data_IF_903326884238
#
_entry.id   IF_903326884238
#
_cell.length_a   1.000
_cell.length_b   1.000
_cell.length_c   1.000
_cell.angle_alpha   90.00
_cell.angle_beta   90.00
_cell.angle_gamma   90.00
#
_symmetry.space_group_name_H-M   'P 1'
#
loop_
_entity.id
_entity.type
_entity.pdbx_description
1 polymer ?
#
# COMPACT_ATOMS: atom_id res chain seq x y z
N UNK A 1 5.60 -28.30 13.29
CA UNK A 1 4.41 -28.17 12.66
C UNK A 1 4.93 -27.37 11.46
N UNK A 2 5.11 -27.00 10.62
CA UNK A 2 5.52 -25.63 10.16
C UNK A 2 3.97 -24.58 10.37
N UNK A 3 4.55 -23.25 10.54
CA UNK A 3 4.03 -22.16 10.76
C UNK A 3 3.23 -22.17 9.84
N UNK A 4 1.95 -21.30 9.87
CA UNK A 4 0.68 -21.03 8.47
C UNK A 4 0.24 -19.48 8.78
N UNK A 5 0.35 -18.85 7.59
CA UNK A 5 -0.07 -17.76 7.38
C UNK A 5 -1.27 -17.32 5.96
N UNK A 6 -1.87 -16.40 6.48
CA UNK A 6 -2.91 -16.87 5.41
C UNK A 6 -2.91 -14.98 5.17
N UNK A 7 -2.84 -14.67 3.46
CA UNK A 7 -2.20 -13.57 3.09
C UNK A 7 -4.02 -13.40 2.19
N UNK A 8 -4.80 -11.83 2.67
CA UNK A 8 -6.06 -11.53 2.14
C UNK A 8 -5.07 -10.45 1.03
N UNK A 9 -5.37 -9.97 0.01
CA UNK A 9 -5.37 -9.50 -1.08
C UNK A 9 -3.77 -9.93 -1.54
N UNK A 10 -3.55 -11.19 -1.77
CA UNK A 10 -2.44 -11.72 -2.26
C UNK A 10 -1.95 -12.45 -3.57
N UNK A 11 -3.25 -11.77 -4.41
CA UNK A 11 -3.02 -11.09 -5.93
C UNK A 11 -2.05 -9.83 -5.97
N UNK A 12 -2.41 -9.45 -5.63
CA UNK A 12 -1.88 -7.66 -5.04
C UNK A 12 -0.67 -7.47 -5.13
N UNK A 13 -0.02 -5.91 -4.80
CA UNK A 13 1.31 -5.53 -4.77
C UNK A 13 1.69 -5.86 -3.48
N UNK A 14 1.45 -5.56 -2.62
CA UNK A 14 1.89 -5.79 -1.51
C UNK A 14 2.04 -6.92 -0.73
N UNK A 15 0.76 -8.00 -0.88
CA UNK A 15 0.69 -9.00 -0.98
C UNK A 15 0.89 -10.02 -1.60
N UNK A 16 1.28 -10.12 -2.48
CA UNK A 16 2.13 -10.94 -3.36
C UNK A 16 4.09 -10.86 -2.57
N UNK A 17 4.89 -9.80 -2.56
CA UNK A 17 5.38 -9.73 -1.93
C UNK A 17 5.38 -10.41 -0.78
N UNK A 18 4.61 -10.04 -0.02
CA UNK A 18 4.37 -10.57 1.24
C UNK A 18 4.47 -12.27 1.47
N UNK A 19 3.63 -12.52 0.42
CA UNK A 19 3.39 -14.04 0.71
C UNK A 19 5.02 -14.63 -0.47
N UNK A 20 5.89 -14.54 -1.05
CA UNK A 20 7.10 -14.89 -1.09
C UNK A 20 8.31 -14.77 0.08
N UNK A 21 7.83 -13.27 0.55
CA UNK A 21 8.50 -13.20 1.72
C UNK A 21 8.13 -14.78 3.29
N UNK A 22 7.50 -14.65 3.33
CA UNK A 22 6.61 -15.51 4.65
C UNK A 22 7.02 -17.02 4.20
N UNK A 23 6.79 -17.54 2.70
CA UNK A 23 7.98 -18.60 2.29
C UNK A 23 8.93 -18.95 2.38
N UNK A 24 10.08 -17.96 1.86
CA UNK A 24 10.94 -17.71 2.22
C UNK A 24 11.94 -17.70 3.77
N UNK A 25 10.46 -17.91 4.90
CA UNK A 25 11.16 -18.16 6.12
C UNK A 25 10.53 -19.32 6.68
N UNK A 26 9.83 -20.08 5.47
CA UNK A 26 9.45 -21.34 5.69
C UNK A 26 7.95 -21.71 6.30
N UNK A 27 7.34 -20.64 6.05
CA UNK A 27 5.82 -20.82 6.59
C UNK A 27 4.74 -21.67 5.26
N UNK A 28 3.94 -22.37 5.29
CA UNK A 28 3.04 -22.93 4.78
C UNK A 28 1.32 -21.39 4.67
N UNK A 29 2.03 -20.87 3.64
CA UNK A 29 1.11 -19.89 2.87
C UNK A 29 -0.27 -20.12 2.30
N UNK A 30 -1.56 -19.56 2.53
CA UNK A 30 -2.82 -19.68 1.84
C UNK A 30 -3.00 -17.85 1.41
N UNK A 31 -2.96 -17.91 -0.03
CA UNK A 31 -2.73 -16.68 -0.46
C UNK A 31 -4.75 -16.37 -1.03
N UNK A 32 -5.24 -15.22 -0.68
CA UNK A 32 -6.92 -15.35 -1.22
C UNK A 32 -6.64 -13.61 -2.03
N UNK A 33 -7.49 -13.74 -2.77
CA UNK A 33 -7.64 -12.58 -3.52
C UNK A 33 -8.76 -12.76 -4.67
N UNK A 34 -9.48 -11.43 -5.28
CA UNK A 34 -10.39 -11.76 -6.48
C UNK A 34 -9.35 -12.28 -8.31
N UNK A 35 -8.46 -12.14 -8.00
CA UNK A 35 -7.45 -12.90 -9.03
C UNK A 35 -6.04 -13.06 -8.60
N UNK A 36 -5.79 -13.95 -9.59
CA UNK A 36 -3.95 -14.05 -9.20
C UNK A 36 -3.12 -12.53 -9.88
N UNK A 37 -2.06 -12.95 -9.15
CA UNK A 37 -1.06 -11.74 -9.99
C UNK A 37 -0.95 -11.69 -11.01
N UNK A 38 -0.93 -10.33 -11.77
CA UNK A 38 -1.03 -9.99 -13.16
C UNK A 38 0.69 -10.46 -13.83
N UNK A 39 1.56 -10.40 -12.81
CA UNK A 39 3.14 -9.84 -13.65
C UNK A 39 3.85 -11.09 -13.03
N UNK A 40 3.23 -11.59 -12.28
CA UNK A 40 3.95 -12.83 -11.47
C UNK A 40 3.35 -14.62 -10.85
N UNK A 41 3.79 -15.26 -10.73
CA UNK A 41 3.12 -16.38 -10.17
C UNK A 41 3.48 -16.30 -9.02
N UNK A 42 2.50 -16.83 -7.97
CA UNK A 42 2.14 -16.94 -6.51
C UNK A 42 3.27 -17.95 -6.43
N UNK A 43 3.25 -17.64 -5.20
CA UNK A 43 4.92 -18.44 -4.39
C UNK A 43 3.99 -19.50 -3.32
N UNK A 44 2.46 -19.07 -3.00
CA UNK A 44 1.45 -19.43 -2.17
C UNK A 44 1.57 -21.53 -1.98
N UNK A 45 1.15 -21.67 -0.78
CA UNK A 45 1.17 -23.27 -1.19
C UNK A 45 -0.69 -23.31 -1.48
N UNK A 46 -1.21 -22.97 -0.92
CA UNK A 46 -2.70 -22.47 -1.82
C UNK A 46 -3.09 -20.94 -1.97
N UNK A 47 -3.59 -21.22 -2.63
CA UNK A 47 -4.56 -19.61 -3.33
C UNK A 47 -5.53 -20.19 -3.89
N UNK A 48 -6.50 -19.44 -2.90
CA UNK A 48 -8.09 -19.23 -3.58
C UNK A 48 -8.71 -18.12 -4.12
N UNK A 49 -9.28 -18.09 -5.29
CA UNK A 49 -9.82 -17.05 -6.11
C UNK A 49 -11.19 -16.93 -5.43
N UNK A 50 -11.56 -15.39 -4.91
CA UNK A 50 -13.09 -15.41 -4.40
C UNK A 50 -13.23 -13.96 -3.81
N UNK A 51 -14.55 -13.72 -3.26
CA UNK A 51 -14.87 -12.65 -3.35
C UNK A 51 -14.58 -12.47 -1.14
N UNK A 52 -13.51 -11.16 -1.01
CA UNK A 52 -14.20 -11.31 1.12
C UNK A 52 -15.12 -10.66 1.23
N UNK A 53 -15.96 -10.14 0.29
CA UNK A 53 -17.21 -9.41 0.94
C UNK A 53 -18.52 -10.66 1.09
N UNK A 54 -17.81 -11.63 0.62
CA UNK A 54 -18.67 -13.08 0.77
C UNK A 54 -18.68 -13.94 1.93
N UNK A 55 -19.33 -13.57 2.85
CA UNK A 55 -19.34 -14.21 4.29
C UNK A 55 -18.68 -15.85 4.46
N UNK A 56 -19.72 -16.44 3.26
CA UNK A 56 -19.89 -17.97 3.36
C UNK A 56 -18.14 -17.93 2.77
N UNK A 57 -17.62 -17.04 1.54
CA UNK A 57 -16.38 -17.88 1.36
C UNK A 57 -15.36 -17.20 1.67
N UNK A 58 -15.09 -16.41 3.03
CA UNK A 58 -14.51 -15.96 4.07
C UNK A 58 -14.78 -17.26 5.29
N UNK A 59 -15.66 -17.41 5.56
CA UNK A 59 -15.90 -18.91 6.40
C UNK A 59 -15.19 -19.91 5.80
N UNK A 60 -15.01 -20.37 4.18
CA UNK A 60 -14.51 -21.31 3.89
C UNK A 60 -12.87 -21.81 3.85
N UNK A 61 -12.65 -20.01 4.01
CA UNK A 61 -10.78 -20.19 3.56
C UNK A 61 -10.25 -19.59 5.07
N UNK A 62 -11.19 -19.56 5.63
CA UNK A 62 -10.53 -19.26 7.38
C UNK A 62 -11.51 -20.46 8.01
N UNK A 63 -10.68 -21.99 7.49
CA UNK A 63 -11.54 -22.77 7.79
C UNK A 63 -10.65 -24.37 9.18
N UNK A 64 -9.56 -23.52 9.01
CA UNK A 64 -8.47 -23.94 9.79
C UNK A 64 -7.66 -23.01 11.12
N UNK A 65 -6.71 -23.63 11.05
CA UNK A 65 -5.88 -22.11 12.48
C UNK A 65 -4.67 -22.00 11.99
N UNK A 66 -5.02 -20.36 12.02
CA UNK A 66 -3.46 -19.72 11.55
C UNK A 66 -2.34 -19.57 11.95
N UNK A 67 -1.48 -19.32 12.18
CA UNK A 67 -0.50 -18.67 13.05
C UNK A 67 -0.52 -16.49 13.31
N UNK A 68 -0.56 -16.59 11.50
CA UNK A 68 -0.30 -15.18 11.38
C UNK A 68 -1.73 -14.80 10.33
N UNK A 69 -2.29 -13.79 10.31
CA UNK A 69 -3.45 -13.29 9.41
C UNK A 69 -3.01 -11.82 8.70
N UNK A 70 -2.79 -11.99 7.73
CA UNK A 70 -2.34 -10.31 6.99
C UNK A 70 -3.57 -10.08 6.21
N UNK A 71 -4.23 -8.99 6.84
CA UNK A 71 -5.73 -8.22 5.78
C UNK A 71 -4.84 -7.19 5.18
N UNK A 72 -4.66 -7.38 3.97
CA UNK A 72 -3.97 -6.48 3.22
C UNK A 72 -5.15 -6.02 1.96
N UNK A 73 -6.47 -6.81 1.62
CA UNK A 73 -7.41 -6.46 0.50
C UNK A 73 -8.44 -5.24 1.26
N UNK A 74 -8.74 -4.12 0.09
CA UNK A 74 -9.04 -3.40 -0.10
C UNK A 74 -9.48 -3.03 -1.05
N UNK A 75 -10.62 -2.52 -1.37
CA UNK A 75 -11.25 -1.58 -2.71
C UNK A 75 -10.21 0.17 -2.82
N UNK A 76 -8.99 -0.13 -3.20
CA UNK A 76 -8.37 1.26 -3.71
C UNK A 76 -7.46 1.15 -5.14
N UNK A 77 -7.00 2.63 -5.29
CA UNK A 77 -6.27 2.77 -6.39
C UNK A 77 -5.19 3.93 -6.08
N UNK A 78 -4.33 5.07 -7.31
CA UNK A 78 -4.30 6.18 -6.98
C UNK A 78 -4.91 6.91 -7.06
N UNK A 79 -4.28 7.98 -6.82
CA UNK A 79 -5.38 9.59 -7.09
C UNK A 79 -6.43 9.83 -7.65
N UNK A 80 -5.97 9.42 -9.24
CA UNK A 80 -7.24 9.37 -9.76
C UNK A 80 -7.98 8.49 -9.61
N UNK A 81 -8.03 7.53 -9.06
CA UNK A 81 -9.32 6.79 -8.60
C UNK A 81 -10.04 7.00 -7.19
N UNK A 82 -9.43 7.78 -6.06
CA UNK A 82 -9.49 8.00 -4.79
C UNK A 82 -10.44 9.23 -4.93
N UNK A 83 -9.46 10.26 -5.64
CA UNK A 83 -9.69 11.52 -5.15
C UNK A 83 -10.97 12.20 -6.32
N UNK A 84 -11.33 11.38 -7.40
CA UNK A 84 -12.70 11.26 -8.31
C UNK A 84 -13.91 12.08 -7.62
N UNK A 85 -14.87 11.03 -6.47
CA UNK A 85 -15.55 10.60 -6.28
C UNK A 85 -16.16 9.97 -6.41
N UNK A 86 -16.33 9.56 -7.94
CA UNK A 86 -16.88 8.69 -8.50
C UNK A 86 -16.83 6.96 -7.81
N UNK A 87 -16.03 6.64 -7.15
CA UNK A 87 -16.07 5.48 -6.44
C UNK A 87 -16.33 5.52 -5.07
N UNK A 88 -16.50 6.44 -4.03
CA UNK A 88 -16.83 6.56 -2.72
C UNK A 88 -17.59 5.40 -2.39
N UNK A 89 -18.86 4.99 -2.90
CA UNK A 89 -18.98 4.05 -2.51
C UNK A 89 -18.65 2.60 -2.25
N UNK A 90 -18.46 2.50 -3.81
CA UNK A 90 -18.04 1.46 -3.91
C UNK A 90 -16.75 1.14 -2.65
N UNK A 91 -15.38 1.80 -2.29
CA UNK A 91 -14.71 2.23 -1.93
C UNK A 91 -14.69 1.51 -0.42
N UNK A 92 -15.93 2.55 0.42
CA UNK A 92 -16.06 2.28 1.53
C UNK A 92 -16.91 0.85 1.62
N UNK A 93 -17.94 0.82 0.90
CA UNK A 93 -18.88 -0.53 1.19
C UNK A 93 -17.86 -1.58 1.24
N UNK A 94 -17.16 -2.03 0.22
CA UNK A 94 -16.22 -2.62 -0.01
C UNK A 94 -15.05 -3.36 0.71
N UNK A 95 -14.61 -2.17 0.99
CA UNK A 95 -13.40 -2.54 2.27
C UNK A 95 -14.20 -2.51 3.54
N UNK A 96 -14.85 -2.12 4.13
CA UNK A 96 -15.74 -2.08 5.59
C UNK A 96 -16.34 -3.73 5.25
N UNK A 97 -16.92 -4.36 4.27
CA UNK A 97 -17.54 -5.62 4.26
C UNK A 97 -16.24 -6.56 4.16
N UNK A 98 -15.25 -6.42 3.44
CA UNK A 98 -14.05 -7.11 3.53
C UNK A 98 -13.25 -7.22 5.11
N UNK A 99 -13.52 -6.00 5.78
CA UNK A 99 -13.03 -6.09 7.18
C UNK A 99 -13.51 -6.36 8.41
N UNK A 100 -15.15 -6.52 8.22
CA UNK A 100 -15.48 -6.98 8.94
C UNK A 100 -16.30 -8.55 9.00
N UNK A 101 -15.80 -9.37 7.43
CA UNK A 101 -16.16 -10.47 7.42
C UNK A 101 -14.83 -11.28 8.09
N UNK A 102 -13.45 -10.72 7.79
CA UNK A 102 -12.12 -11.81 7.33
C UNK A 102 -12.00 -11.68 9.16
N UNK A 103 -12.21 -10.14 10.03
CA UNK A 103 -12.06 -9.75 11.39
C UNK A 103 -13.54 -10.84 12.14
N UNK A 104 -14.46 -10.92 11.84
CA UNK A 104 -15.63 -11.36 12.48
C UNK A 104 -14.95 -13.49 12.36
N UNK A 105 -14.58 -13.85 11.18
CA UNK A 105 -14.12 -15.17 10.87
C UNK A 105 -12.74 -15.70 12.05
N UNK A 106 -11.59 -14.76 11.83
CA UNK A 106 -10.45 -15.09 12.36
C UNK A 106 -10.98 -14.74 13.98
N UNK A 107 -11.66 -14.43 14.90
CA UNK A 107 -12.19 -14.40 16.16
C UNK A 107 -13.04 -15.26 16.47
N UNK A 108 -13.47 -16.06 15.39
CA UNK A 108 -14.86 -17.28 15.72
C UNK A 108 -13.82 -18.08 15.77
N UNK A 109 -12.84 -18.39 14.98
CA UNK A 109 -11.41 -19.19 14.95
C UNK A 109 -10.38 -19.04 16.13
N UNK A 110 -10.69 -18.06 16.41
CA UNK A 110 -9.92 -18.11 18.11
C UNK A 110 -8.19 -17.71 17.16
N UNK A 111 -8.09 -16.99 16.19
CA UNK A 111 -6.89 -16.88 15.23
C UNK A 111 -6.23 -15.46 15.85
N UNK A 112 -5.97 -15.16 17.10
CA UNK A 112 -5.04 -14.60 17.71
C UNK A 112 -4.30 -13.23 16.84
N UNK A 113 -3.64 -13.60 16.27
CA UNK A 113 -2.55 -12.42 15.24
C UNK A 113 -3.20 -12.09 14.00
N UNK A 114 -3.59 -11.14 14.09
CA UNK A 114 -4.23 -10.48 12.90
C UNK A 114 -3.63 -8.89 12.56
N UNK A 115 -2.89 -9.08 11.47
CA UNK A 115 -2.36 -8.04 10.98
C UNK A 115 -3.40 -7.05 9.94
N UNK A 116 -3.81 -5.58 10.31
CA UNK A 116 -4.55 -4.44 9.51
C UNK A 116 -3.76 -3.91 8.62
N UNK A 117 -3.40 -3.52 6.73
CA UNK A 117 -2.86 -2.78 6.59
C UNK A 117 -4.00 -1.18 6.59
N UNK A 118 -3.81 -0.42 7.39
CA UNK A 118 -4.14 1.24 7.39
C UNK A 118 -3.58 1.77 6.22
N UNK A 119 -3.97 3.55 6.17
CA UNK A 119 -3.13 4.05 5.17
C UNK A 119 -3.09 5.40 5.36
N UNK A 120 -2.01 6.19 5.12
CA UNK A 120 -1.70 7.77 5.58
C UNK A 120 -2.92 8.52 5.53
N UNK A 121 -3.75 8.28 4.07
CA UNK A 121 -4.99 9.17 3.80
C UNK A 121 -6.02 8.82 5.00
N UNK A 122 -5.61 8.31 5.89
CA UNK A 122 -6.36 8.39 7.54
C UNK A 122 -6.30 9.54 8.15
N UNK A 123 -5.31 10.36 8.13
CA UNK A 123 -4.76 11.76 8.78
C UNK A 123 -5.84 12.60 8.21
N UNK A 124 -5.70 13.60 9.54
CA UNK A 124 -6.44 14.87 8.85
C UNK A 124 -5.50 16.31 7.85
N UNK A 125 -7.19 16.12 6.84
CA UNK A 125 -6.55 16.83 5.52
C UNK A 125 -5.49 18.40 6.00
N UNK A 126 -6.30 18.62 7.37
CA UNK A 126 -5.40 20.88 7.71
C UNK A 126 -4.16 20.09 8.46
N UNK A 127 -3.57 18.50 8.72
CA UNK A 127 -2.58 18.00 8.71
C UNK A 127 -1.04 18.30 7.67
N UNK A 128 -2.08 18.18 6.67
CA UNK A 128 -1.14 18.50 5.32
C UNK A 128 -1.29 19.44 4.30
N UNK A 129 -1.89 20.71 4.65
CA UNK A 129 -1.25 21.65 3.97
C UNK A 129 -0.48 22.22 3.58
N UNK A 130 0.23 22.10 4.45
CA UNK A 130 1.86 22.82 4.17
C UNK A 130 2.94 21.17 3.20
N UNK A 131 3.22 21.68 2.33
CA UNK A 131 4.15 20.79 1.87
C UNK A 131 5.63 20.51 2.53
N UNK A 132 5.57 21.47 2.90
CA UNK A 132 7.12 21.41 3.66
C UNK A 132 7.34 20.83 5.39
N UNK A 133 6.09 21.09 5.77
CA UNK A 133 5.87 20.56 7.29
C UNK A 133 4.87 19.69 6.98
N UNK A 134 4.48 18.83 6.92
CA UNK A 134 3.06 18.08 6.97
C UNK A 134 2.89 17.33 8.24
N UNK A 135 2.01 17.09 9.36
CA UNK A 135 2.11 16.76 10.30
C UNK A 135 1.27 15.46 10.67
N UNK A 136 2.32 14.08 10.32
CA UNK A 136 1.59 12.73 10.31
C UNK A 136 2.14 12.00 11.17
N UNK A 137 2.35 12.22 12.48
CA UNK A 137 2.82 11.93 13.76
C UNK A 137 1.56 10.93 14.25
N UNK A 138 1.57 9.69 14.56
CA UNK A 138 0.35 9.01 14.90
C UNK A 138 -0.60 9.74 15.92
N UNK A 139 -0.06 10.44 16.55
CA UNK A 139 -1.22 10.83 17.62
C UNK A 139 -2.00 12.20 17.06
N UNK A 140 -1.35 12.30 16.03
CA UNK A 140 -2.08 13.55 14.92
C UNK A 140 -3.46 13.32 14.32
N UNK A 141 -3.71 11.95 14.43
CA UNK A 141 -4.60 11.16 13.54
C UNK A 141 -6.21 11.98 14.29
N UNK A 142 -6.11 12.75 15.30
CA UNK A 142 -7.33 13.16 16.06
C UNK A 142 -7.46 14.44 16.58
N UNK A 143 -8.18 15.55 16.10
CA UNK A 143 -9.54 14.93 16.00
C UNK A 143 -9.48 14.79 14.13
N UNK A 144 -10.22 13.83 13.43
CA UNK A 144 -10.49 13.27 12.53
C UNK A 144 -10.65 14.18 11.39
N UNK A 145 -10.32 14.32 10.06
CA UNK A 145 -11.06 14.95 8.93
C UNK A 145 -10.08 14.24 8.03
N UNK A 146 -10.30 13.46 7.48
CA UNK A 146 -10.00 12.67 6.77
C UNK A 146 -10.13 13.02 5.14
N UNK A 147 -9.12 13.27 4.06
CA UNK A 147 -9.13 13.87 2.42
C UNK A 147 -10.22 12.98 2.04
N UNK A 148 -10.46 12.28 2.28
CA UNK A 148 -11.50 11.02 1.06
C UNK A 148 -11.77 10.20 1.93
N UNK A 149 -13.15 9.41 1.54
CA UNK A 149 -13.99 8.32 1.95
C UNK A 149 -12.98 6.94 2.07
N UNK A 150 -12.13 6.89 1.15
CA UNK A 150 -10.51 5.53 1.33
C UNK A 150 -10.12 6.13 2.54
N UNK A 151 -10.28 7.33 3.02
CA UNK A 151 -9.31 7.51 4.44
C UNK A 151 -10.45 7.01 5.91
N UNK A 152 -11.28 7.87 5.65
CA UNK A 152 -12.46 7.02 6.59
C UNK A 152 -12.93 5.80 6.50
N UNK A 153 -12.93 5.18 5.49
CA UNK A 153 -12.95 3.80 5.61
C UNK A 153 -11.79 2.95 6.55
N UNK A 154 -10.85 3.76 6.43
CA UNK A 154 -9.46 3.26 6.46
C UNK A 154 -9.38 3.36 8.38
N UNK A 155 -9.54 4.76 8.36
CA UNK A 155 -9.94 4.95 9.84
C UNK A 155 -11.16 4.19 10.80
N UNK A 156 -12.36 4.35 10.09
CA UNK A 156 -13.12 3.24 10.50
C UNK A 156 -12.81 1.59 10.57
N UNK A 157 -11.96 0.93 9.93
CA UNK A 157 -11.56 0.00 10.04
C UNK A 157 -10.68 -0.48 11.31
N UNK A 158 -9.61 0.87 11.07
CA UNK A 158 -8.55 0.96 12.54
C UNK A 158 -9.00 0.86 13.59
N UNK A 159 -9.94 1.72 13.65
CA UNK A 159 -10.80 1.32 14.73
C UNK A 159 -11.32 0.34 15.30
N UNK A 160 -12.09 -0.48 14.33
CA UNK A 160 -13.13 -2.04 14.92
C UNK A 160 -11.73 -3.05 14.95
N UNK A 161 -10.77 -3.21 14.35
CA UNK A 161 -9.52 -4.10 14.96
C UNK A 161 -9.12 -3.69 16.67
N UNK A 162 -9.09 -2.05 16.66
CA UNK A 162 -8.50 -1.71 18.25
C UNK A 162 -9.44 -2.50 18.89
N UNK A 163 -11.24 -1.73 18.70
CA UNK A 163 -12.23 -2.40 18.82
C UNK A 163 -12.41 -4.13 19.51
N UNK A 164 -11.47 -4.93 18.76
CA UNK A 164 -11.74 -6.16 18.93
C UNK A 164 -10.31 -6.42 19.61
N UNK A 165 -9.25 -5.91 19.94
CA UNK A 165 -8.09 -5.50 21.17
C UNK A 165 -8.29 -5.72 22.12
N UNK A 166 -9.40 -4.73 22.62
CA UNK A 166 -9.65 -4.29 23.61
C UNK A 166 -10.82 -4.94 24.36
N UNK A 167 -11.69 -5.52 23.53
CA UNK A 167 -12.93 -6.81 23.73
C UNK A 167 -12.75 -7.82 23.89
N UNK A 168 -12.18 -8.60 23.14
CA UNK A 168 -11.82 -9.82 22.92
C UNK A 168 -10.60 -9.95 22.78
N UNK A 169 -9.17 -9.14 23.05
CA UNK A 169 -8.08 -9.61 23.44
C UNK A 169 -7.24 -10.54 22.07
N UNK A 170 -7.78 -9.76 21.21
CA UNK A 170 -7.20 -10.38 20.18
C UNK A 170 -5.68 -9.62 20.00
N UNK A 171 -5.19 -10.38 19.24
CA UNK A 171 -3.73 -9.77 18.86
C UNK A 171 -3.49 -8.43 17.76
N UNK A 172 -4.61 -7.92 17.36
CA UNK A 172 -4.36 -7.00 15.83
C UNK A 172 -3.55 -6.15 16.07
N UNK A 173 -2.23 -6.10 15.18
CA UNK A 173 -1.82 -4.89 14.62
C UNK A 173 -2.12 -4.20 13.13
N UNK A 174 -1.93 -2.76 13.54
CA UNK A 174 -1.96 -1.69 12.63
C UNK A 174 -1.01 -0.63 12.00
N UNK A 175 -0.63 -1.57 11.03
CA UNK A 175 0.23 -0.35 9.76
C UNK A 175 -0.34 0.78 8.91
N UNK A 176 -0.08 1.71 9.09
CA UNK A 176 -0.70 2.87 8.14
C UNK A 176 0.52 3.11 7.28
N UNK A 177 -0.12 2.87 6.02
CA UNK A 177 0.86 2.39 5.25
C UNK A 177 1.38 4.28 4.21
N UNK A 178 2.38 4.47 3.86
CA UNK A 178 2.57 5.63 3.11
C UNK A 178 3.63 5.52 2.23
N UNK A 179 2.73 5.42 0.89
CA UNK A 179 2.84 5.42 -0.68
C UNK A 179 3.87 4.67 -0.68
N UNK A 180 3.67 3.13 -0.87
CA UNK A 180 4.26 2.00 -1.40
C UNK A 180 4.57 1.85 -2.71
N UNK A 181 5.69 1.31 -3.32
CA UNK A 181 5.99 1.87 -4.61
C UNK A 181 7.31 0.54 -4.80
N UNK A 182 7.32 -0.39 -5.64
CA UNK A 182 7.86 -0.99 -6.36
C UNK A 182 7.83 -1.96 -7.27
N UNK A 183 8.51 -2.90 -8.19
CA UNK A 183 7.93 -3.77 -8.69
C UNK A 183 6.54 -4.48 -8.61
N UNK A 184 6.11 -5.02 -9.85
CA UNK A 184 4.90 -6.19 -9.77
C UNK A 184 3.86 -5.23 -8.99
N UNK A 185 3.80 -3.93 -9.43
CA UNK A 185 2.57 -3.56 -8.49
C UNK A 185 1.99 -2.56 -10.05
N UNK A 186 0.43 -2.07 -9.61
CA UNK A 186 0.11 -1.56 -10.88
C UNK A 186 0.87 -0.36 -11.46
N UNK A 187 1.10 -1.10 -13.07
CA UNK A 187 1.69 0.77 -13.45
C UNK A 187 1.28 1.62 -14.45
N UNK A 188 0.04 1.24 -14.76
CA UNK A 188 -0.96 1.30 -16.03
C UNK A 188 -2.17 1.39 -15.68
N UNK A 189 -3.41 2.09 -16.01
CA UNK A 189 -4.90 1.75 -15.90
C UNK A 189 -5.78 2.31 -15.24
N UNK A 190 -4.63 4.25 -14.81
CA UNK A 190 -5.46 4.85 -13.83
C UNK A 190 -5.13 4.45 -12.39
N UNK A 191 -5.31 3.31 -11.86
CA UNK A 191 -4.82 3.24 -10.54
C UNK A 191 -3.47 3.08 -10.40
N UNK A 192 -2.50 3.38 -10.66
CA UNK A 192 -1.27 3.37 -10.21
C UNK A 192 -1.05 4.37 -9.31
N UNK A 193 0.36 4.35 -8.41
CA UNK A 193 0.55 5.52 -7.87
C UNK A 193 1.37 6.45 -8.36
N UNK A 194 2.36 7.41 -8.12
CA UNK A 194 3.47 8.54 -8.74
C UNK A 194 4.42 8.22 -8.93
N UNK A 195 5.35 7.16 -8.27
CA UNK A 195 6.32 6.43 -8.50
C UNK A 195 6.46 5.70 -10.03
N UNK A 196 5.20 4.71 -10.36
CA UNK A 196 4.87 4.29 -11.48
C UNK A 196 4.49 5.04 -12.69
N UNK A 197 3.41 5.59 -12.08
CA UNK A 197 3.16 6.46 -13.50
C UNK A 197 4.47 7.45 -13.91
N UNK A 198 5.45 7.71 -13.38
CA UNK A 198 6.61 8.68 -13.60
C UNK A 198 7.27 7.67 -14.04
N UNK A 199 7.81 6.22 -13.80
CA UNK A 199 8.64 5.42 -14.27
C UNK A 199 7.94 5.45 -15.46
N UNK A 200 6.63 4.93 -15.79
CA UNK A 200 5.49 4.60 -17.06
C UNK A 200 6.05 5.54 -18.44
N UNK A 201 5.39 6.94 -18.02
CA UNK A 201 5.69 8.21 -18.31
C UNK A 201 6.60 8.39 -19.39
N UNK A 202 8.02 8.47 -18.34
CA UNK A 202 9.81 8.49 -18.92
C UNK A 202 9.77 7.38 -19.90
N UNK A 203 9.71 6.05 -19.03
CA UNK A 203 9.76 4.81 -20.43
C UNK A 203 8.91 4.83 -22.05
N UNK A 204 7.92 5.62 -21.92
CA UNK A 204 7.13 5.53 -23.11
C UNK A 204 7.97 6.82 -23.82
N UNK A 205 8.01 8.03 -23.54
CA UNK A 205 8.52 9.19 -23.83
C UNK A 205 9.61 8.93 -24.77
N UNK A 206 9.29 9.48 -25.95
CA UNK A 206 10.47 9.57 -27.03
C UNK A 206 12.01 10.54 -26.32
N UNK A 207 12.73 10.17 -26.63
CA UNK A 207 13.99 10.93 -26.20
C UNK A 207 14.03 12.66 -27.00
N UNK A 208 13.84 13.43 -26.20
CA UNK A 208 13.82 14.70 -26.88
C UNK A 208 12.23 15.34 -26.46
N UNK A 209 11.31 14.17 -25.94
CA UNK A 209 9.89 14.22 -26.15
C UNK A 209 9.53 15.14 -24.61
N UNK A 210 7.99 15.31 -24.33
CA UNK A 210 7.55 15.82 -22.98
C UNK A 210 6.29 14.90 -22.00
N UNK A 211 6.36 15.10 -21.08
CA UNK A 211 5.68 14.16 -20.03
C UNK A 211 4.87 15.23 -19.00
N UNK A 212 3.53 14.75 -18.77
CA UNK A 212 2.78 15.74 -17.99
C UNK A 212 2.69 15.11 -16.49
N UNK A 213 2.99 16.48 -15.80
CA UNK A 213 2.70 16.38 -14.54
C UNK A 213 1.67 17.59 -14.08
N UNK A 214 0.47 16.66 -13.18
CA UNK A 214 -0.72 16.93 -12.49
C UNK A 214 -0.61 18.07 -11.65
N UNK A 215 -1.13 19.19 -11.72
CA UNK A 215 -0.91 20.29 -10.31
C UNK A 215 0.54 21.11 -10.85
N UNK A 216 0.95 21.73 -10.04
CA UNK A 216 2.00 22.92 -10.34
C UNK A 216 2.67 21.84 -10.32
N UNK A 217 3.15 20.61 -9.65
CA UNK A 217 4.05 19.51 -9.10
C UNK A 217 4.87 20.03 -8.00
N UNK A 218 4.32 20.67 -6.85
CA UNK A 218 5.41 21.13 -5.98
C UNK A 218 4.30 20.26 -4.35
N UNK A 219 3.24 19.72 -4.85
CA UNK A 219 3.10 18.89 -4.00
C UNK A 219 3.99 17.99 -3.68
N UNK A 220 4.71 17.50 -1.99
CA UNK A 220 5.78 16.58 -1.50
C UNK A 220 4.64 15.13 -1.02
N UNK A 221 5.37 14.10 -1.36
CA UNK A 221 5.19 12.99 -0.48
C UNK A 221 6.78 11.99 -0.12
N UNK A 222 6.35 11.45 0.64
CA UNK A 222 7.46 10.29 0.74
C UNK A 222 6.90 8.92 0.46
N UNK A 223 7.90 8.36 0.23
CA UNK A 223 7.70 6.93 -0.78
C UNK A 223 8.25 5.61 0.02
N UNK A 224 8.02 4.45 0.19
CA UNK A 224 8.68 3.88 1.04
C UNK A 224 9.01 2.46 -0.09
N UNK A 225 10.05 1.41 -0.28
CA UNK A 225 10.36 0.78 -1.29
C UNK A 225 9.42 -0.88 -0.73
N UNK A 226 9.24 -1.60 -1.37
CA UNK A 226 8.12 -2.91 -1.28
C UNK A 226 8.68 -3.60 -0.36
N UNK A 227 10.55 -4.17 -0.62
CA UNK A 227 11.10 -4.48 0.77
C UNK A 227 11.23 -4.16 2.16
N UNK A 228 11.26 -2.94 2.26
CA UNK A 228 11.50 -2.04 3.47
C UNK A 228 9.97 -2.21 4.26
N UNK A 229 9.25 -2.11 3.65
CA UNK A 229 7.35 -2.33 3.74
C UNK A 229 7.32 -3.79 4.03
N UNK A 230 7.54 -4.90 3.42
CA UNK A 230 7.13 -6.07 4.09
C UNK A 230 8.01 -6.36 5.07
N UNK A 231 9.49 -5.95 5.38
CA UNK A 231 10.05 -6.13 6.54
C UNK A 231 9.27 -5.59 7.67
N UNK A 232 8.73 -3.78 7.75
CA UNK A 232 8.43 -3.17 9.25
C UNK A 232 6.98 -4.31 9.43
N UNK A 233 6.70 -4.25 8.16
CA UNK A 233 4.88 -5.13 8.39
C UNK A 233 4.98 -6.40 9.22
N UNK A 234 6.15 -7.24 8.97
CA UNK A 234 6.65 -8.62 9.61
C UNK A 234 7.21 -8.52 10.90
N UNK A 235 7.63 -6.95 11.20
CA UNK A 235 8.19 -6.67 12.81
C UNK A 235 7.25 -6.16 13.74
N UNK A 236 5.97 -5.34 13.05
CA UNK A 236 4.49 -5.08 13.94
C UNK A 236 3.82 -6.46 14.38
N UNK A 237 4.06 -6.84 13.01
CA UNK A 237 3.50 -8.69 13.60
C UNK A 237 3.68 -8.97 14.41
N UNK A 238 4.81 -9.08 14.71
CA UNK A 238 5.32 -10.18 15.44
C UNK A 238 5.86 -9.14 16.90
N UNK A 239 5.57 -7.92 17.03
CA UNK A 239 5.49 -7.31 18.04
C UNK A 239 4.70 -7.37 19.14
N UNK A 240 4.89 -6.74 20.17
CA UNK A 240 3.62 -6.50 21.60
C UNK A 240 3.28 -4.92 20.84
N UNK A 241 3.61 -4.34 19.90
CA UNK A 241 2.66 -3.15 19.93
C UNK A 241 1.66 -3.14 19.33
N UNK A 242 0.46 -2.36 20.06
CA UNK A 242 -0.89 -2.50 20.07
C UNK A 242 -1.86 -1.14 19.31
N UNK A 243 -0.60 0.07 19.36
CA UNK A 243 -1.13 1.11 18.90
C UNK A 243 -0.85 0.98 17.25
N UNK A 244 -1.41 2.10 16.45
CA UNK A 244 -1.08 1.80 15.05
C UNK A 244 0.29 2.55 14.77
N UNK A 245 0.84 1.92 13.69
CA UNK A 245 2.26 2.26 13.54
C UNK A 245 2.61 3.14 12.30
N UNK A 246 3.44 3.86 11.96
CA UNK A 246 3.60 4.52 10.08
C UNK A 246 4.42 3.82 10.12
N UNK A 247 4.28 3.40 8.45
CA UNK A 247 5.35 2.22 7.51
C UNK A 247 5.27 2.98 6.47
N UNK A 248 6.43 4.00 6.65
CA UNK A 248 6.45 4.89 5.23
C UNK A 248 7.85 5.52 5.68
N UNK A 249 8.70 5.85 4.96
CA UNK A 249 9.92 7.12 4.46
C UNK A 249 9.79 8.56 4.82
N UNK A 250 10.68 9.05 5.81
CA UNK A 250 10.79 10.22 6.02
C UNK A 250 11.56 11.45 5.10
N UNK A 251 11.70 10.77 3.85
CA UNK A 251 12.46 11.54 2.57
C UNK A 251 11.71 12.15 1.73
N UNK A 252 11.53 13.27 1.65
CA UNK A 252 10.27 13.88 1.13
C UNK A 252 11.05 13.91 0.03
N UNK A 253 9.79 14.68 -1.29
CA UNK A 253 10.18 14.59 -2.55
C UNK A 253 8.53 15.63 -3.25
N UNK A 254 9.12 16.69 -3.94
CA UNK A 254 7.64 17.32 -4.72
C UNK A 254 8.08 16.27 -6.17
N UNK A 255 6.51 16.08 -6.25
CA UNK A 255 6.23 15.33 -7.29
C UNK A 255 7.09 15.96 -8.95
N UNK A 256 7.24 17.32 -9.31
CA UNK A 256 8.43 17.63 -10.31
C UNK A 256 9.50 16.99 -10.20
N UNK A 257 10.24 16.79 -8.87
CA UNK A 257 11.38 16.35 -8.38
C UNK A 257 11.43 14.97 -8.88
N UNK A 258 10.55 14.32 -8.38
CA UNK A 258 10.00 12.61 -8.22
C UNK A 258 10.47 12.60 -10.25
N UNK A 259 9.69 13.25 -10.71
CA UNK A 259 9.33 12.95 -12.46
C UNK A 259 11.12 13.42 -13.08
N UNK A 260 11.34 14.35 -12.22
CA UNK A 260 13.35 14.84 -12.92
C UNK A 260 13.95 13.27 -12.69
N UNK A 261 13.78 12.72 -11.09
CA UNK A 261 14.74 11.62 -11.07
C UNK A 261 14.10 10.38 -12.03
N UNK A 262 12.90 10.31 -12.32
CA UNK A 262 12.83 9.06 -13.11
C UNK A 262 13.44 9.64 -14.44
N UNK A 263 13.31 10.95 -14.96
CA UNK A 263 14.02 10.74 -16.35
C UNK A 263 15.53 10.92 -16.05
N UNK A 264 16.54 11.83 -15.28
CA UNK A 264 17.55 10.76 -14.86
C UNK A 264 17.75 9.81 -15.02
N UNK A 265 17.01 8.66 -14.39
CA UNK A 265 17.57 7.93 -14.22
C UNK A 265 17.11 6.67 -15.40
N UNK A 266 16.30 7.34 -16.68
CA UNK A 266 16.08 7.12 -18.09
C UNK A 266 17.80 7.36 -19.13
N UNK A 267 18.24 7.97 -18.48
CA UNK A 267 19.07 9.03 -19.36
C UNK A 267 18.80 9.52 -20.30
N UNK A 268 17.42 9.90 -20.59
CA UNK A 268 16.61 10.79 -22.20
C UNK A 268 16.69 12.21 -21.62
N UNK A 269 16.63 12.90 -22.80
CA UNK A 269 16.30 14.36 -22.18
C UNK A 269 14.62 14.57 -22.48
N UNK A 270 14.52 14.49 -21.36
CA UNK A 270 12.45 14.70 -21.65
C UNK A 270 12.56 16.10 -20.61
N UNK A 271 11.26 16.99 -21.42
CA UNK A 271 11.17 18.12 -20.79
C UNK A 271 9.22 17.94 -19.80
N UNK A 272 9.35 18.38 -18.78
CA UNK A 272 7.89 18.52 -18.08
C UNK A 272 6.81 19.35 -18.12
N UNK A 273 5.92 19.03 -18.26
CA UNK A 273 4.39 20.44 -18.60
C UNK A 273 3.47 19.92 -17.42
N UNK A 274 3.52 20.81 -16.53
CA UNK A 274 2.30 20.85 -15.57
C UNK A 274 1.33 21.33 -16.36
N UNK A 275 -0.21 20.77 -15.70
CA UNK A 275 -1.23 20.31 -16.66
C UNK A 275 -2.23 20.30 -15.07
N UNK A 276 -3.04 21.12 -14.93
CA UNK A 276 -4.90 20.77 -14.36
C UNK A 276 -5.06 19.09 -13.95
N UNK A 277 -4.89 18.69 -12.89
CA UNK A 277 -5.56 17.25 -12.53
C UNK A 277 -5.25 17.17 -10.61
N UNK A 278 -5.86 16.15 -10.17
CA UNK A 278 -6.25 16.01 -9.28
C UNK A 278 -4.84 15.52 -8.39
N UNK A 279 -4.49 16.30 -7.43
CA UNK A 279 -4.12 16.87 -6.52
C UNK A 279 -3.42 15.69 -5.41
N UNK A 280 -4.45 15.79 -4.79
CA UNK A 280 -4.36 15.14 -3.51
C UNK A 280 -4.24 16.38 -2.25
N UNK A 281 -3.80 16.37 -1.17
CA UNK A 281 -3.11 16.77 0.04
C UNK A 281 -1.59 17.45 -0.62
N UNK A 282 -1.40 18.12 -0.17
CA UNK A 282 -0.59 19.51 -0.34
C UNK A 282 1.03 18.84 0.04
N UNK A 283 1.06 17.99 1.26
CA UNK A 283 2.07 17.29 1.80
C UNK A 283 1.83 16.62 2.73
N UNK A 284 2.28 15.37 2.44
CA UNK A 284 2.61 14.13 3.27
C UNK A 284 3.81 13.05 3.01
N UNK A 285 4.51 13.01 4.36
CA UNK A 285 5.20 12.13 4.91
C UNK A 285 4.92 11.40 5.89
N UNK A 286 6.13 10.31 6.54
CA UNK A 286 5.81 9.37 7.39
C UNK A 286 6.25 9.94 8.65
N UNK A 287 5.98 10.42 10.24
CA UNK A 287 6.66 10.48 10.88
C UNK A 287 7.48 9.09 11.52
N UNK A 288 8.43 8.69 11.36
CA UNK A 288 9.07 7.46 11.77
C UNK A 288 9.65 6.87 13.53
N UNK A 289 9.03 8.17 13.97
CA UNK A 289 9.30 8.31 15.68
C UNK A 289 8.95 6.73 16.32
N UNK A 290 8.04 6.80 16.14
CA UNK A 290 7.25 5.43 17.24
C UNK A 290 7.64 3.84 16.69
N UNK A 291 8.01 4.05 15.69
CA UNK A 291 8.46 2.28 14.99
C UNK A 291 10.10 2.30 15.09
N UNK A 292 10.77 3.33 15.10
CA UNK A 292 12.27 3.64 15.72
C UNK A 292 12.76 3.35 17.20
N UNK A 293 11.57 3.96 18.24
CA UNK A 293 11.38 4.13 19.73
C UNK A 293 10.95 2.38 19.99
N UNK A 294 10.08 1.52 19.43
CA UNK A 294 9.20 0.51 19.86
C UNK A 294 10.14 -0.28 19.33
N UNK A 295 10.40 -0.55 17.97
CA UNK A 295 11.59 -1.65 16.94
C UNK A 295 12.89 -2.00 16.72
N UNK A 296 13.64 -0.85 16.94
CA UNK A 296 15.21 0.16 17.08
C UNK A 296 15.13 -0.60 15.38
N UNK A 297 14.13 0.59 14.88
CA UNK A 297 14.08 -0.34 13.20
C UNK A 297 13.26 1.13 12.34
N UNK A 298 13.97 1.50 11.12
CA UNK A 298 13.41 2.93 10.27
C UNK A 298 14.04 2.46 9.13
N UNK A 299 13.13 2.68 8.27
CA UNK A 299 13.88 2.34 6.59
C UNK A 299 15.06 3.13 6.45
N UNK A 300 15.84 2.78 5.73
CA UNK A 300 16.91 3.17 5.17
C UNK A 300 17.34 2.79 3.69
N UNK A 301 16.78 2.64 2.70
CA UNK A 301 17.01 2.90 1.19
C UNK A 301 16.55 3.63 0.72
N UNK A 302 17.53 4.52 0.32
CA UNK A 302 17.15 5.83 -0.70
C UNK A 302 16.26 5.65 -1.67
N UNK A 303 15.19 7.17 -1.39
CA UNK A 303 14.42 7.08 -2.74
C UNK A 303 14.53 6.58 -4.23
N UNK A 304 15.77 6.82 -4.55
CA UNK A 304 16.77 6.88 -5.29
C UNK A 304 16.85 5.06 -6.02
N UNK A 305 17.01 4.43 -5.03
CA UNK A 305 17.50 2.97 -5.30
C UNK A 305 16.55 2.32 -5.78
N UNK A 306 15.37 2.32 -5.12
CA UNK A 306 13.68 2.02 -4.88
C UNK A 306 13.55 2.28 -6.59
N UNK A 307 13.40 3.76 -7.03
CA UNK A 307 13.31 4.40 -8.22
C UNK A 307 13.93 3.95 -9.16
N UNK A 308 15.57 3.18 -9.60
CA UNK A 308 16.15 2.69 -10.50
C UNK A 308 15.51 1.42 -10.33
N UNK A 309 15.03 0.89 -9.51
CA UNK A 309 14.36 -0.79 -9.58
C UNK A 309 13.49 -0.99 -10.25
N UNK A 310 12.55 0.00 -9.81
CA UNK A 310 11.61 0.37 -10.55
C UNK A 310 10.84 0.54 -11.98
N UNK A 311 11.91 1.72 -12.04
CA UNK A 311 12.10 1.76 -13.59
C UNK A 311 12.56 0.74 -14.57
N UNK A 312 13.84 -0.09 -14.02
CA UNK A 312 14.05 -1.13 -14.54
C UNK A 312 12.84 -2.05 -15.08
N UNK A 313 12.35 -2.55 -14.24
CA UNK A 313 11.02 -2.81 -14.29
C UNK A 313 9.82 -2.41 -15.13
N UNK A 314 9.50 -1.63 -14.73
CA UNK A 314 8.38 -0.49 -15.51
C UNK A 314 8.64 -0.33 -17.51
N UNK A 315 10.08 -0.12 -17.55
CA UNK A 315 10.79 -0.38 -18.71
C UNK A 315 10.42 -1.61 -19.50
N UNK A 316 10.99 -2.52 -18.93
CA UNK A 316 10.73 -4.10 -19.16
C UNK A 316 9.10 -4.27 -19.89
N UNK A 317 8.28 -3.57 -18.65
CA UNK A 317 6.73 -3.87 -18.95
C UNK A 317 6.18 -3.38 -20.27
N UNK A 318 7.03 -2.01 -20.42
CA UNK A 318 6.78 -1.29 -21.69
C UNK A 318 7.01 -2.01 -22.99
N UNK A 319 8.29 -2.53 -22.89
CA UNK A 319 8.75 -2.74 -24.00
C UNK A 319 8.07 -4.17 -24.43
N UNK A 320 7.91 -5.24 -23.40
CA UNK A 320 6.57 -6.65 -23.75
C UNK A 320 5.25 -5.81 -24.27
N UNK A 321 4.85 -4.64 -23.64
CA UNK A 321 3.87 -4.27 -24.60
C UNK A 321 3.89 -4.11 -25.81
N UNK A 322 5.03 -2.85 -25.91
CA UNK A 322 5.34 -2.97 -27.48
C UNK A 322 4.89 -3.96 -28.54
N UNK A 323 5.79 -4.98 -28.10
CA UNK A 323 6.34 -5.74 -28.92
C UNK A 323 4.67 -7.03 -29.08
N UNK A 324 3.70 -7.10 -28.58
CA UNK A 324 2.71 -7.58 -28.35
C UNK A 324 1.34 -6.98 -29.11
N UNK A 325 1.69 -5.72 -29.47
CA UNK A 325 0.63 -4.90 -30.22
C UNK A 325 1.41 -5.22 -31.78
N UNK A 326 2.85 -5.73 -32.33
CA UNK A 326 2.84 -5.76 -33.37
C UNK A 326 2.41 -7.19 -33.79
#
# INVERSE_FOLDING_TARGET
MKKRALVCGAGGFIGGHLVTHLKNEGFWVRGVDLKYNEYAPTDADDFAVGDLREQDFVRSIIDQKFDEVYQLAADMGGAGYIFTGENDADIMHNSALINLNVLEACYKRNIKHVYYSSSACMYPEHNQLDPDNPNCVESSAYPANPDSEYGWEKLFSERLYLAFNRNYGMSCRVGRYHNIFGPLGTWQGGKEKAPAAMCRKVAMCPDGGEIEVWGDGKQTRSFLYIDECIDATIRIMRSDILEPINIGSEEMIAINDLAKMAIDISGKNISIRNIPGPEGVRGRNSDNTLIRDYLSWAPSQPLRVGMEKAYKWISAQVEIEAKNII
#
